data_IF_970789722057
#
_entry.id   IF_970789722057
#
_cell.length_a   1.000
_cell.length_b   1.000
_cell.length_c   1.000
_cell.angle_alpha   90.00
_cell.angle_beta   90.00
_cell.angle_gamma   90.00
#
_symmetry.space_group_name_H-M   'P 1'
#
loop_
_entity.id
_entity.type
_entity.pdbx_description
1 polymer ?
#
# COMPACT_ATOMS: atom_id res chain seq x y z
N UNK A 1 -21.19 -11.67 3.57
CA UNK A 1 -20.56 -11.64 3.30
C UNK A 1 -19.51 -11.42 3.97
N UNK A 2 -19.35 -11.12 3.64
CA UNK A 2 -18.59 -10.59 4.21
C UNK A 2 -17.48 -11.09 4.31
N UNK A 3 -17.15 -10.89 4.64
CA UNK A 3 -16.55 -10.97 4.78
C UNK A 3 -15.45 -10.64 4.85
N UNK A 4 -14.69 -10.11 4.80
CA UNK A 4 -13.98 -9.89 5.14
C UNK A 4 -13.36 -9.77 5.61
N UNK A 5 -12.45 -9.56 6.10
CA UNK A 5 -12.50 -9.25 6.38
C UNK A 5 -11.21 -8.98 6.93
N UNK A 6 -11.09 -9.80 6.69
CA UNK A 6 -9.46 -9.96 7.19
C UNK A 6 -8.61 -9.67 6.26
N UNK A 7 -8.93 -9.55 5.75
CA UNK A 7 -7.95 -9.50 4.62
C UNK A 7 -7.25 -8.56 4.73
N UNK A 8 -6.70 -7.87 5.32
CA UNK A 8 -5.74 -6.99 5.40
C UNK A 8 -4.82 -6.90 3.87
N UNK A 9 -5.09 -6.19 2.48
CA UNK A 9 -4.30 -5.95 1.45
C UNK A 9 -3.89 -4.67 1.60
N UNK A 10 -2.93 -4.51 0.80
CA UNK A 10 -2.93 -2.84 0.19
C UNK A 10 -3.24 -3.46 -0.88
N UNK A 11 -3.89 -3.25 -1.76
CA UNK A 11 -4.33 -3.12 -2.99
C UNK A 11 -3.99 -2.08 -4.07
N UNK A 12 -3.52 -2.68 -5.16
CA UNK A 12 -3.20 -2.11 -6.27
C UNK A 12 -3.96 -0.98 -6.86
N UNK A 13 -3.29 0.22 -7.07
CA UNK A 13 -3.76 1.34 -7.33
C UNK A 13 -4.46 2.11 -6.56
N UNK A 14 -4.27 1.99 -5.45
CA UNK A 14 -4.90 2.67 -4.10
C UNK A 14 -4.48 3.70 -3.71
N UNK A 15 -5.32 4.91 -3.46
CA UNK A 15 -4.11 5.73 -2.50
C UNK A 15 -4.53 5.51 -0.98
N UNK A 16 -3.23 6.00 -0.45
CA UNK A 16 -2.98 5.84 1.30
C UNK A 16 -2.24 6.93 1.74
N UNK A 17 -2.98 7.33 2.63
CA UNK A 17 -2.12 8.57 3.53
C UNK A 17 -0.59 7.87 4.44
N UNK A 18 -0.02 8.08 4.27
CA UNK A 18 1.53 7.48 4.69
C UNK A 18 2.65 8.18 5.28
N UNK A 19 2.46 8.32 6.41
CA UNK A 19 3.94 9.32 7.00
C UNK A 19 3.53 11.06 6.56
N UNK A 20 2.68 11.00 6.22
CA UNK A 20 2.31 12.71 6.35
C UNK A 20 2.38 13.35 4.15
N UNK A 21 2.34 12.02 3.67
CA UNK A 21 2.32 11.83 2.31
C UNK A 21 1.47 10.67 1.64
N UNK A 22 0.45 11.53 0.68
CA UNK A 22 -0.54 10.77 -0.53
C UNK A 22 0.59 9.61 -0.80
N UNK A 23 0.36 8.43 -1.11
CA UNK A 23 1.00 7.61 -1.79
C UNK A 23 0.43 6.52 -2.46
N UNK A 24 0.72 6.03 -3.65
CA UNK A 24 -0.11 4.76 -4.71
C UNK A 24 0.75 3.66 -4.47
N UNK A 25 -0.13 2.54 -3.92
CA UNK A 25 0.62 1.11 -4.34
C UNK A 25 0.36 1.06 -5.58
N UNK A 26 1.89 0.85 -6.38
CA UNK A 26 2.42 0.44 -7.36
C UNK A 26 3.16 -0.80 -8.32
N UNK A 27 3.32 -1.66 -7.16
CA UNK A 27 3.72 -3.30 -7.16
C UNK A 27 3.25 -4.07 -6.35
N UNK A 28 2.71 -5.24 -6.29
CA UNK A 28 2.94 -6.14 -5.43
C UNK A 28 3.78 -7.62 -5.14
N UNK A 29 4.33 -7.80 -4.80
CA UNK A 29 5.05 -9.33 -4.45
C UNK A 29 5.56 -9.83 -3.48
N UNK A 30 6.00 -11.04 -3.39
CA UNK A 30 6.24 -11.35 -2.36
C UNK A 30 8.26 -11.98 -2.53
N UNK A 31 8.61 -11.68 -1.34
CA UNK A 31 9.99 -11.78 -1.14
C UNK A 31 10.28 -13.10 -1.49
N UNK A 32 11.64 -13.50 -1.45
CA UNK A 32 11.92 -14.80 -1.21
C UNK A 32 11.57 -16.00 -0.58
N UNK A 33 11.13 -15.38 0.93
CA UNK A 33 10.49 -16.27 2.21
C UNK A 33 8.83 -16.17 1.93
N UNK A 34 8.23 -15.38 0.95
CA UNK A 34 7.03 -15.65 0.79
C UNK A 34 6.51 -14.31 1.55
N UNK A 35 6.98 -13.52 2.05
CA UNK A 35 6.82 -12.36 2.57
C UNK A 35 6.08 -11.21 1.47
N UNK A 36 4.86 -11.11 1.73
CA UNK A 36 4.48 -9.98 1.05
C UNK A 36 5.12 -8.76 1.04
N UNK A 37 5.09 -8.05 -0.49
CA UNK A 37 6.02 -6.83 -0.28
C UNK A 37 5.35 -5.87 -1.23
N UNK A 38 4.98 -4.44 -0.96
CA UNK A 38 4.54 -3.23 -1.49
C UNK A 38 5.51 -2.62 -1.72
N UNK A 39 5.44 -1.96 -3.27
CA UNK A 39 6.06 -0.88 -3.97
C UNK A 39 5.23 0.49 -3.37
N UNK A 40 5.34 1.46 -2.95
CA UNK A 40 4.85 2.86 -3.01
C UNK A 40 5.17 3.98 -3.96
N UNK A 41 4.60 5.03 -4.57
CA UNK A 41 5.34 6.05 -5.34
C UNK A 41 4.50 6.79 -4.04
N UNK A 42 4.61 8.31 -4.61
CA UNK A 42 4.07 9.76 -3.85
C UNK A 42 3.85 9.96 -4.85
N UNK A 43 2.55 10.39 -4.71
CA UNK A 43 1.56 10.79 -5.77
C UNK A 43 2.18 12.41 -6.27
N UNK A 44 2.94 12.96 -5.85
CA UNK A 44 3.51 14.10 -6.40
C UNK A 44 4.69 13.92 -6.97
N UNK A 45 5.66 13.03 -6.63
CA UNK A 45 6.74 12.96 -7.09
C UNK A 45 6.80 10.92 -7.25
N UNK A 46 6.57 10.94 -9.00
CA UNK A 46 6.66 9.34 -8.46
C UNK A 46 8.46 8.86 -8.65
N UNK A 47 9.02 9.88 -8.94
CA UNK A 47 10.33 9.09 -8.52
C UNK A 47 11.08 8.44 -7.42
N UNK A 48 9.77 9.43 -6.62
CA UNK A 48 10.17 8.89 -4.96
C UNK A 48 9.47 7.82 -4.62
N UNK A 49 9.78 6.44 -4.85
CA UNK A 49 9.23 5.15 -4.58
C UNK A 49 9.96 4.30 -3.53
N UNK A 50 8.99 3.86 -3.02
CA UNK A 50 10.19 3.04 -1.92
C UNK A 50 9.19 1.52 -1.54
N UNK A 51 9.63 0.27 -1.45
CA UNK A 51 9.61 -1.00 -1.37
C UNK A 51 9.71 -1.52 0.01
N UNK A 52 8.94 -1.92 0.53
CA UNK A 52 8.22 -2.45 2.16
C UNK A 52 7.57 -3.18 2.14
N UNK A 53 7.73 -4.33 3.43
CA UNK A 53 6.66 -5.49 3.64
C UNK A 53 5.41 -4.63 3.82
N UNK A 54 4.58 -5.53 3.02
CA UNK A 54 2.97 -5.13 3.22
C UNK A 54 2.70 -4.88 4.55
N UNK A 55 2.81 -5.66 5.66
CA UNK A 55 2.53 -5.37 7.00
C UNK A 55 2.83 -3.96 7.79
N UNK A 56 4.37 -3.68 7.51
CA UNK A 56 5.04 -2.21 7.75
C UNK A 56 4.03 -1.58 6.84
N UNK A 57 3.62 -1.44 6.20
CA UNK A 57 2.96 -0.48 4.92
C UNK A 57 1.87 -0.32 5.68
N UNK A 58 0.72 -1.47 5.26
CA UNK A 58 -0.45 -1.19 6.33
C UNK A 58 -0.43 -1.04 8.19
N UNK A 59 0.72 -0.94 8.70
CA UNK A 59 0.02 -0.89 10.10
C UNK A 59 0.70 0.72 10.32
N UNK A 60 0.94 1.70 9.12
CA UNK A 60 1.83 3.02 9.26
C UNK A 60 0.60 3.62 8.02
N UNK A 61 -0.01 3.20 7.18
CA UNK A 61 -0.89 3.79 6.34
C UNK A 61 -2.22 3.84 6.58
N UNK A 62 -3.08 4.77 6.07
CA UNK A 62 -4.73 4.58 6.13
C UNK A 62 -4.91 4.63 4.71
N UNK A 63 -5.90 4.24 4.34
CA UNK A 63 -6.78 3.80 3.30
C UNK A 63 -7.59 5.19 2.69
N UNK A 64 -7.38 6.40 1.98
CA UNK A 64 -7.99 7.05 1.35
C UNK A 64 -9.00 6.79 0.63
N UNK A 65 -10.30 7.44 1.15
CA UNK A 65 -11.05 7.29 0.62
C UNK A 65 -11.40 7.90 -1.55
N UNK A 66 -12.36 6.80 -2.25
CA UNK A 66 -12.26 7.15 -3.17
C UNK A 66 -13.02 8.30 -3.95
N UNK A 67 -12.58 9.08 -3.91
CA UNK A 67 -13.61 10.16 -4.35
C UNK A 67 -14.34 9.59 -5.52
N UNK A 68 -15.71 10.30 -5.89
CA UNK A 68 -16.58 9.42 -6.76
C UNK A 68 -17.44 10.62 -7.15
#
# INVERSE_FOLDING_TARGET
MSPQMTGQCAEMWRTYAFRGFTVIVIQRWDDPFGKPMVRIADTRDEERAEGMPEAVFLAQAALLPTSS
#
